data_IF_301440621140
#
_entry.id   IF_301440621140
#
_cell.length_a   1.000
_cell.length_b   1.000
_cell.length_c   1.000
_cell.angle_alpha   90.00
_cell.angle_beta   90.00
_cell.angle_gamma   90.00
#
_symmetry.space_group_name_H-M   'P 1'
#
loop_
_entity.id
_entity.type
_entity.pdbx_description
1 polymer ?
#
# COMPACT_ATOMS: atom_id res chain seq x y z
N UNK A 1 5.67 -14.50 13.64
CA UNK A 1 4.12 -15.00 14.35
C UNK A 1 3.75 -14.06 15.65
N UNK A 2 5.10 -14.13 17.13
CA UNK A 2 5.26 -13.96 18.24
C UNK A 2 4.80 -12.64 18.72
N UNK A 3 5.55 -11.64 17.93
CA UNK A 3 6.04 -10.58 17.91
C UNK A 3 4.99 -9.71 17.88
N UNK A 4 4.07 -9.70 16.36
CA UNK A 4 2.67 -8.92 16.66
C UNK A 4 1.89 -9.39 17.46
N UNK A 5 1.35 -10.59 18.11
CA UNK A 5 0.72 -10.76 19.19
C UNK A 5 0.67 -10.42 20.38
N UNK A 6 2.23 -10.16 20.86
CA UNK A 6 2.83 -9.29 22.34
C UNK A 6 2.65 -7.61 21.81
N UNK A 7 2.84 -7.17 20.68
CA UNK A 7 2.46 -5.83 20.09
C UNK A 7 1.31 -5.47 20.73
N UNK A 8 0.01 -6.48 20.12
CA UNK A 8 -1.24 -6.54 20.32
C UNK A 8 -1.61 -6.74 21.61
N UNK A 9 -1.17 -7.46 22.23
CA UNK A 9 -1.89 -7.10 23.81
C UNK A 9 -1.55 -6.33 24.79
N UNK A 10 -0.27 -5.83 24.33
CA UNK A 10 0.50 -4.76 25.36
C UNK A 10 -0.09 -3.52 24.68
N UNK A 11 0.17 -3.28 23.59
CA UNK A 11 -0.54 -1.53 23.40
C UNK A 11 -1.52 -1.21 22.77
N UNK A 12 -2.19 -2.70 22.33
CA UNK A 12 -3.52 -2.85 21.83
C UNK A 12 -3.69 -2.40 20.59
N UNK A 13 -2.58 -2.15 20.12
CA UNK A 13 -2.44 -2.07 18.49
C UNK A 13 -3.10 -3.45 17.50
N UNK A 14 -4.28 -3.38 17.18
CA UNK A 14 -5.06 -3.91 16.50
C UNK A 14 -4.46 -4.35 14.86
N UNK A 15 -3.36 -2.88 14.58
CA UNK A 15 -2.84 -3.33 13.41
C UNK A 15 -1.40 -2.27 13.39
N UNK A 16 -0.23 -3.25 13.32
CA UNK A 16 1.03 -2.86 13.67
C UNK A 16 1.75 -2.17 12.25
N UNK A 17 0.25 -1.56 11.15
CA UNK A 17 0.48 -0.79 10.25
C UNK A 17 -0.35 0.32 10.39
N UNK A 18 -1.19 0.08 11.21
CA UNK A 18 -2.03 1.67 12.22
C UNK A 18 -1.46 1.87 13.34
N UNK A 19 -0.02 1.46 13.04
CA UNK A 19 0.47 2.93 14.52
C UNK A 19 0.23 4.43 14.01
N UNK A 20 -0.94 5.12 14.18
CA UNK A 20 -1.03 6.46 14.07
C UNK A 20 -0.27 6.75 15.47
N UNK A 21 0.20 8.23 15.31
CA UNK A 21 0.60 8.54 17.03
C UNK A 21 -0.18 9.17 17.49
N UNK A 22 -1.71 8.60 17.83
CA UNK A 22 -2.35 8.66 18.31
C UNK A 22 -2.06 8.38 20.15
N UNK A 23 -2.12 8.88 21.16
CA UNK A 23 -1.91 9.57 22.39
C UNK A 23 -2.10 8.02 22.76
N UNK A 24 -1.15 7.25 23.31
CA UNK A 24 -0.61 6.37 24.10
C UNK A 24 -0.45 6.91 25.33
N UNK A 25 -0.63 7.26 26.61
CA UNK A 25 -0.36 7.98 27.80
C UNK A 25 1.10 7.78 28.50
N UNK A 26 1.51 6.13 28.04
CA UNK A 26 2.83 5.54 28.31
C UNK A 26 3.96 5.18 27.43
N UNK A 27 4.72 6.23 27.58
CA UNK A 27 5.93 6.18 26.70
C UNK A 27 7.29 5.29 27.04
N UNK A 28 6.82 3.85 27.15
CA UNK A 28 7.84 2.30 27.22
C UNK A 28 8.68 3.01 26.21
N UNK A 29 10.47 3.13 26.04
CA UNK A 29 11.51 3.21 25.16
C UNK A 29 11.33 2.66 24.31
N UNK A 30 10.90 1.34 24.55
CA UNK A 30 10.41 0.01 23.30
C UNK A 30 9.65 0.48 22.06
N UNK A 31 8.20 1.24 22.78
CA UNK A 31 7.46 2.09 22.16
C UNK A 31 7.80 3.31 20.77
N UNK A 32 8.84 3.80 22.03
CA UNK A 32 8.94 4.80 21.26
C UNK A 32 10.14 4.74 19.95
N UNK A 33 10.83 3.37 19.97
CA UNK A 33 11.92 2.63 18.95
C UNK A 33 10.95 2.18 18.09
N UNK A 34 10.12 1.75 18.61
CA UNK A 34 8.90 1.01 17.48
C UNK A 34 8.61 2.09 16.62
N UNK A 35 7.57 3.20 16.86
CA UNK A 35 7.01 4.19 16.35
C UNK A 35 8.39 5.00 15.24
N UNK A 36 9.31 4.99 15.92
CA UNK A 36 10.53 5.65 15.18
C UNK A 36 10.72 4.83 14.09
N UNK A 37 11.19 3.57 14.49
CA UNK A 37 11.25 2.72 13.11
C UNK A 37 10.00 2.66 11.94
N UNK A 38 8.86 2.38 12.67
CA UNK A 38 7.67 2.50 11.57
C UNK A 38 7.64 3.17 9.74
N UNK A 39 8.05 4.23 10.18
CA UNK A 39 8.47 5.25 8.93
C UNK A 39 9.29 4.46 8.05
N UNK A 40 10.71 3.81 8.63
CA UNK A 40 11.57 3.22 7.76
C UNK A 40 11.03 1.81 7.15
N UNK A 41 10.50 1.36 8.26
CA UNK A 41 9.33 0.04 7.56
C UNK A 41 8.63 -0.09 6.64
N UNK A 42 7.48 1.14 6.24
CA UNK A 42 6.53 1.93 5.65
C UNK A 42 7.45 1.93 4.25
N UNK A 43 8.44 2.66 3.93
CA UNK A 43 9.28 3.01 2.79
C UNK A 43 9.72 1.75 2.06
N UNK A 44 9.80 0.21 3.12
CA UNK A 44 10.30 -1.20 2.26
C UNK A 44 8.84 -1.70 1.59
N UNK A 45 7.71 -1.48 2.47
CA UNK A 45 6.89 -2.28 1.81
C UNK A 45 6.14 -1.17 0.71
N UNK A 46 5.66 -2.59 -0.20
CA UNK A 46 4.82 -2.47 -1.34
C UNK A 46 3.76 -2.84 -1.13
N UNK A 47 2.48 -2.28 -1.75
CA UNK A 47 1.21 -2.53 -1.26
C UNK A 47 0.93 -3.70 -2.63
N UNK A 48 0.31 -4.71 -2.39
CA UNK A 48 -0.15 -5.99 -3.52
C UNK A 48 -1.41 -5.60 -4.19
N UNK A 49 -2.05 -5.09 -5.63
CA UNK A 49 -3.11 -4.85 -5.34
C UNK A 49 -3.91 -5.97 -5.97
N UNK A 50 -4.78 -6.15 -4.79
CA UNK A 50 -6.14 -7.09 -5.19
C UNK A 50 -7.53 -6.75 -5.41
N UNK A 51 -8.74 -6.01 -4.45
CA UNK A 51 -9.73 -5.75 -4.90
C UNK A 51 -9.24 -3.93 -5.35
N UNK A 52 -8.37 -3.28 -4.87
CA UNK A 52 -8.32 -1.78 -4.94
C UNK A 52 -9.15 -0.80 -4.31
N UNK A 53 -9.52 -1.12 -3.32
CA UNK A 53 -9.95 -0.52 -2.74
C UNK A 53 -9.55 0.63 -1.70
N UNK A 54 -8.38 -0.02 -1.34
CA UNK A 54 -7.77 0.90 -0.15
C UNK A 54 -6.74 1.09 -1.22
N UNK A 55 -5.72 0.52 -1.88
CA UNK A 55 -4.77 1.56 -2.27
C UNK A 55 -5.25 2.84 -2.98
N UNK A 56 -4.00 3.79 -2.59
CA UNK A 56 -4.20 4.79 -3.18
C UNK A 56 -3.83 4.94 -4.93
N UNK A 57 -4.22 5.02 -5.82
CA UNK A 57 -3.53 5.26 -7.20
C UNK A 57 -2.06 5.75 -7.15
N UNK A 58 -2.47 7.13 -7.10
CA UNK A 58 -1.55 7.82 -7.09
C UNK A 58 -0.15 7.94 -5.75
N UNK A 59 -0.28 8.15 -4.53
CA UNK A 59 0.27 8.24 -3.44
C UNK A 59 0.70 6.87 -2.60
N UNK A 60 0.02 5.46 -3.21
CA UNK A 60 0.91 4.51 -2.32
C UNK A 60 1.97 3.75 -3.34
N UNK A 61 2.83 3.30 -2.66
CA UNK A 61 3.66 2.69 -3.39
C UNK A 61 3.27 1.02 -4.13
N UNK A 62 2.68 0.48 -4.72
CA UNK A 62 1.90 -0.67 -5.75
C UNK A 62 2.50 -1.15 -7.01
N UNK A 63 3.74 -0.35 -7.85
CA UNK A 63 4.31 -0.39 -8.43
C UNK A 63 5.80 -0.86 -8.45
N UNK A 64 6.10 -2.01 -8.84
CA UNK A 64 7.49 -2.62 -8.14
C UNK A 64 8.53 -1.90 -8.88
N UNK A 65 9.39 -1.39 -8.29
CA UNK A 65 10.57 -0.23 -8.76
C UNK A 65 10.52 1.18 -9.61
N UNK A 66 9.14 1.63 -8.61
CA UNK A 66 9.05 2.87 -8.86
C UNK A 66 8.57 3.99 -7.36
N UNK A 67 8.36 3.23 -6.78
CA UNK A 67 7.88 3.67 -5.81
C UNK A 67 6.56 4.76 -5.87
N UNK A 68 5.88 5.88 -5.14
CA UNK A 68 4.66 6.41 -5.68
C UNK A 68 4.67 7.31 -6.84
N UNK A 69 3.77 7.46 -7.71
CA UNK A 69 3.54 7.86 -8.80
C UNK A 69 3.71 9.57 -8.33
N UNK A 70 3.39 10.35 -7.74
CA UNK A 70 3.52 11.49 -7.23
C UNK A 70 5.00 12.17 -6.80
N UNK A 71 5.56 10.81 -6.57
CA UNK A 71 7.01 11.24 -5.98
C UNK A 71 7.57 10.76 -7.84
N UNK A 72 7.25 10.87 -9.08
CA UNK A 72 8.24 10.70 -9.97
C UNK A 72 8.30 12.55 -10.83
N UNK A 73 9.12 12.28 -11.35
CA UNK A 73 9.62 13.72 -11.79
C UNK A 73 8.83 13.66 -13.69
N UNK A 74 7.68 14.71 -12.87
CA UNK A 74 7.15 15.28 -14.54
C UNK A 74 5.77 14.35 -13.93
N UNK A 75 5.27 13.89 -13.76
CA UNK A 75 3.93 13.54 -13.33
C UNK A 75 3.27 13.85 -12.02
N UNK A 76 2.10 14.95 -11.90
CA UNK A 76 1.31 15.43 -11.41
C UNK A 76 -0.32 14.46 -11.26
N UNK A 77 -0.68 14.17 -10.66
CA UNK A 77 -2.16 14.18 -10.80
C UNK A 77 -3.25 15.29 -10.67
N UNK A 78 -3.79 14.67 -11.46
CA UNK A 78 -5.25 15.91 -11.64
C UNK A 78 -6.05 16.00 -10.02
N UNK A 79 -6.03 17.31 -9.49
CA UNK A 79 -6.74 17.11 -8.18
C UNK A 79 -7.70 16.40 -7.87
N UNK A 80 -8.68 16.46 -8.93
CA UNK A 80 -10.31 15.44 -8.71
C UNK A 80 -9.56 14.56 -8.31
N UNK A 81 -8.63 13.55 -8.70
CA UNK A 81 -8.57 11.82 -8.34
C UNK A 81 -7.56 11.90 -7.83
N UNK A 82 -6.67 13.12 -7.08
CA UNK A 82 -5.34 12.23 -6.81
C UNK A 82 -4.91 11.58 -5.08
N UNK A 83 -6.79 11.48 -4.67
CA UNK A 83 -6.58 10.43 -3.76
C UNK A 83 -7.85 9.09 -3.87
N UNK A 84 -7.93 9.26 -5.50
CA UNK A 84 -8.93 8.01 -6.07
C UNK A 84 -8.50 6.46 -5.39
N UNK A 85 -9.08 5.58 -5.04
CA UNK A 85 -8.49 4.19 -5.04
C UNK A 85 -8.30 3.99 -6.40
N UNK A 86 -7.38 2.62 -6.62
CA UNK A 86 -6.75 2.04 -7.37
C UNK A 86 -7.84 1.37 -8.57
N UNK A 87 -9.14 0.97 -7.69
CA UNK A 87 -10.47 0.17 -8.57
C UNK A 87 -10.72 1.21 -9.12
N UNK A 88 -10.83 2.91 -9.12
CA UNK A 88 -11.05 3.43 -10.27
C UNK A 88 -10.79 3.84 -11.84
N UNK A 89 -9.16 3.43 -11.34
CA UNK A 89 -8.63 3.21 -12.99
C UNK A 89 -8.70 2.16 -13.33
N UNK A 90 -9.59 0.98 -13.46
CA UNK A 90 -10.00 -0.37 -14.08
C UNK A 90 -11.64 -0.26 -14.22
N UNK A 91 -11.55 -1.27 -15.55
CA UNK A 91 -12.78 -1.37 -15.60
C UNK A 91 -12.65 -3.03 -16.05
N UNK A 92 -13.91 -3.60 -16.12
CA UNK A 92 -14.07 -4.86 -16.31
C UNK A 92 -12.72 -6.09 -16.38
N UNK A 93 -11.90 -6.20 -14.85
CA UNK A 93 -10.71 -7.13 -15.15
C UNK A 93 -9.50 -6.39 -15.95
N UNK A 94 -9.75 -5.48 -16.21
CA UNK A 94 -8.48 -4.57 -17.08
C UNK A 94 -8.21 -3.14 -16.30
N UNK A 95 -7.25 -2.75 -16.35
CA UNK A 95 -7.07 -1.32 -16.72
C UNK A 95 -7.93 -0.42 -17.53
N UNK A 96 -8.09 0.64 -16.84
CA UNK A 96 -8.56 1.72 -18.08
C UNK A 96 -7.78 2.25 -19.10
N UNK A 97 -6.90 1.87 -19.87
CA UNK A 97 -5.91 2.54 -20.69
C UNK A 97 -6.10 3.19 -21.08
N UNK A 98 -7.33 4.10 -21.55
CA UNK A 98 -7.83 4.98 -22.55
C UNK A 98 -7.91 6.29 -21.29
N UNK A 99 -8.03 6.07 -20.63
CA UNK A 99 -7.92 6.91 -19.03
C UNK A 99 -6.39 6.87 -18.84
N UNK A 100 -5.70 6.25 -18.54
CA UNK A 100 -4.11 5.86 -18.20
C UNK A 100 -3.62 6.75 -18.95
N UNK A 101 -3.85 6.15 -20.46
CA UNK A 101 -2.56 7.06 -21.26
C UNK A 101 -2.89 8.72 -21.23
N UNK A 102 -4.05 8.94 -21.22
CA UNK A 102 -4.26 10.60 -20.56
C UNK A 102 -3.44 11.00 -19.26
N UNK A 103 -3.13 10.33 -18.21
CA UNK A 103 -2.75 10.70 -17.11
C UNK A 103 -1.44 10.22 -16.76
N UNK A 104 -0.27 9.40 -17.72
CA UNK A 104 0.69 8.91 -17.52
C UNK A 104 1.59 8.85 -18.24
N UNK A 105 2.76 9.03 -18.34
CA UNK A 105 3.80 8.35 -19.77
C UNK A 105 3.53 7.00 -20.04
N UNK A 106 4.21 6.96 -21.00
CA UNK A 106 3.88 5.48 -21.61
C UNK A 106 4.80 4.71 -21.10
N UNK A 107 6.03 4.86 -20.39
CA UNK A 107 6.97 4.15 -19.51
C UNK A 107 6.44 3.57 -18.11
N UNK A 108 5.48 4.44 -17.81
CA UNK A 108 5.07 4.25 -16.71
C UNK A 108 3.71 3.27 -16.84
N UNK A 109 3.20 3.67 -18.17
CA UNK A 109 1.99 2.35 -18.31
C UNK A 109 2.05 1.49 -18.78
N UNK A 110 3.72 0.77 -19.42
CA UNK A 110 4.44 0.18 -19.34
C UNK A 110 4.63 -1.06 -18.50
N UNK A 111 4.98 -0.30 -17.09
CA UNK A 111 5.64 -1.23 -16.07
C UNK A 111 3.81 -1.18 -14.77
N UNK A 112 3.18 -0.59 -15.25
CA UNK A 112 1.64 -1.02 -14.98
C UNK A 112 1.26 -2.13 -15.44
N UNK A 113 1.44 -2.30 -16.57
CA UNK A 113 0.99 -4.26 -17.24
C UNK A 113 1.24 -4.95 -16.60
N UNK A 114 2.61 -4.98 -15.69
CA UNK A 114 2.94 -6.07 -15.33
C UNK A 114 2.06 -6.36 -13.61
N UNK A 115 1.44 -5.14 -13.10
CA UNK A 115 0.56 -5.22 -12.12
C UNK A 115 -0.93 -6.16 -12.38
N UNK A 116 -0.97 -7.12 -11.68
CA UNK A 116 -2.84 -7.20 -12.11
C UNK A 116 -3.80 -5.91 -11.97
N UNK A 117 -4.58 -5.67 -12.38
CA UNK A 117 -5.30 -4.81 -12.42
C UNK A 117 -6.67 -4.87 -11.17
N UNK A 118 -7.41 -4.39 -10.70
CA UNK A 118 -7.93 -4.81 -9.35
C UNK A 118 -9.08 -5.52 -9.56
N UNK A 119 -9.55 -6.15 -8.79
CA UNK A 119 -10.89 -7.06 -9.31
C UNK A 119 -12.13 -7.34 -7.98
N UNK A 120 -13.01 -7.02 -8.01
CA UNK A 120 -13.76 -7.51 -6.46
C UNK A 120 -13.71 -9.00 -5.89
N UNK A 121 -13.86 -9.65 -7.51
CA UNK A 121 -14.01 -10.92 -5.98
C UNK A 121 -12.34 -11.53 -6.13
N UNK A 122 -11.20 -10.41 -6.25
CA UNK A 122 -10.19 -10.51 -5.84
C UNK A 122 -9.92 -10.61 -4.18
N UNK A 123 -8.50 -11.06 -3.40
CA UNK A 123 -8.16 -10.71 -1.84
C UNK A 123 -8.32 -9.09 -1.50
N UNK A 124 -8.13 -8.94 -0.90
CA UNK A 124 -8.73 -7.33 -0.17
C UNK A 124 -6.83 -7.00 -0.60
N UNK A 125 -6.51 -5.75 -0.73
CA UNK A 125 -5.06 -5.26 -0.86
C UNK A 125 -4.90 -5.41 0.66
N UNK A 126 -2.98 -5.63 0.05
CA UNK A 126 -2.83 -6.15 1.24
C UNK A 126 -1.14 -5.41 1.13
N UNK A 127 -0.52 -5.55 1.96
CA UNK A 127 0.99 -5.38 2.02
C UNK A 127 2.04 -6.50 1.95
N UNK A 128 3.19 -5.90 1.14
CA UNK A 128 4.40 -7.23 1.10
C UNK A 128 5.21 -6.47 1.91
N UNK A 129 6.32 -6.87 2.30
CA UNK A 129 8.01 -6.54 2.17
C UNK A 129 8.83 -6.80 1.48
N UNK A 130 9.52 -6.09 0.32
CA UNK A 130 10.77 -6.34 -0.42
C UNK A 130 11.73 -6.82 0.09
N UNK A 131 11.75 -8.39 -0.35
CA UNK A 131 13.23 -9.08 0.22
C UNK A 131 14.18 -9.16 -0.26
N UNK A 132 15.32 -9.46 0.73
CA UNK A 132 16.64 -8.77 0.40
C UNK A 132 17.20 -9.47 -0.91
N UNK A 133 16.88 -9.56 -2.21
CA UNK A 133 17.46 -9.99 -3.05
C UNK A 133 16.54 -10.84 -3.86
N UNK A 134 15.47 -11.73 -3.00
CA UNK A 134 14.81 -12.38 -4.00
C UNK A 134 13.90 -11.93 -4.44
N UNK A 135 13.15 -11.78 -5.73
CA UNK A 135 12.31 -11.75 -6.22
C UNK A 135 11.02 -12.28 -5.79
N UNK A 136 10.69 -13.25 -4.15
CA UNK A 136 9.79 -13.54 -3.62
C UNK A 136 9.39 -12.37 -2.63
N UNK A 137 7.95 -11.70 -2.88
CA UNK A 137 7.43 -11.04 -1.97
C UNK A 137 6.89 -11.86 -0.80
N UNK A 138 7.16 -11.35 0.12
CA UNK A 138 7.13 -12.52 1.82
C UNK A 138 5.82 -11.26 1.87
N UNK A 139 4.04 -11.49 1.58
CA UNK A 139 2.69 -11.12 2.19
C UNK A 139 2.73 -10.69 3.78
N UNK A 140 2.50 -10.12 3.99
CA UNK A 140 2.66 -9.30 5.37
C UNK A 140 1.13 -9.43 5.91
N UNK A 141 0.42 -9.17 5.44
CA UNK A 141 -1.05 -9.49 6.42
C UNK A 141 -2.24 -9.27 5.10
N UNK A 142 -3.30 -9.86 4.93
CA UNK A 142 -4.74 -9.73 4.63
C UNK A 142 -5.42 -9.54 5.43
N UNK A 143 -5.76 -7.89 5.05
CA UNK A 143 -7.53 -6.99 6.06
C UNK A 143 -8.60 -8.23 6.31
N UNK A 144 -8.94 -8.80 7.31
CA UNK A 144 -10.06 -9.23 7.28
C UNK A 144 -10.86 -7.55 8.24
N UNK A 145 -11.43 -6.79 7.55
CA UNK A 145 -12.76 -6.03 7.90
C UNK A 145 -14.11 -6.43 8.12
N UNK A 146 -13.95 -6.98 9.45
CA UNK A 146 -15.16 -7.32 9.16
C UNK A 146 -15.93 -6.11 9.72
N UNK A 147 -17.33 -5.92 9.10
CA UNK A 147 -18.25 -5.07 9.96
C UNK A 147 -19.25 -5.53 11.17
N UNK A 148 -19.28 -4.94 11.99
CA UNK A 148 -20.08 -5.10 12.96
C UNK A 148 -21.56 -4.77 12.07
#
# INVERSE_FOLDING_TARGET
>A
MRLARCLTAKYKVQDVLQISLGSYSNKSSLWRGIVSACPKVYEGLLWIMGNGCKIKFWRDNWIPGIGKLVDTPGITPPAWCDNYPAVHYSINRSWDWELLYTLLPIDICSKIVAVNPPHYEARPDCFAWKGDGSENYLQVSCYNAYPR
#
